data_IF_443877511286
#
_entry.id   IF_443877511286
#
_cell.length_a   1.000
_cell.length_b   1.000
_cell.length_c   1.000
_cell.angle_alpha   90.00
_cell.angle_beta   90.00
_cell.angle_gamma   90.00
#
_symmetry.space_group_name_H-M   'P 1'
#
loop_
_entity.id
_entity.type
_entity.pdbx_description
1 polymer ?
#
# COMPACT_ATOMS: atom_id res chain seq x y z
N UNK A 1 -6.77 13.78 12.08
CA UNK A 1 -7.97 12.99 12.13
C UNK A 1 -9.35 13.83 12.37
N UNK A 2 -10.30 13.25 10.90
CA UNK A 2 -11.61 13.62 11.09
C UNK A 2 -12.36 12.85 11.82
N UNK A 3 -13.39 13.41 12.62
CA UNK A 3 -14.19 12.14 13.38
C UNK A 3 -15.22 12.44 13.38
N UNK A 4 -16.40 11.32 13.34
CA UNK A 4 -17.24 11.85 13.43
C UNK A 4 -18.15 11.97 14.54
N UNK A 5 -17.82 10.93 15.83
CA UNK A 5 -18.33 11.29 16.79
C UNK A 5 -17.27 11.82 18.01
N UNK A 6 -17.48 12.10 19.16
CA UNK A 6 -16.47 11.95 20.14
C UNK A 6 -15.97 11.06 20.95
N UNK A 7 -14.75 11.19 20.43
CA UNK A 7 -13.85 9.48 20.67
C UNK A 7 -14.28 9.22 22.27
N UNK A 8 -14.80 9.61 23.25
CA UNK A 8 -15.36 8.96 24.25
C UNK A 8 -16.55 8.01 24.51
N UNK A 9 -16.54 7.59 23.09
CA UNK A 9 -17.55 6.55 22.63
C UNK A 9 -16.83 4.97 22.21
N UNK A 10 -15.42 4.73 22.41
CA UNK A 10 -14.51 4.13 22.06
C UNK A 10 -14.30 3.25 23.32
N UNK A 11 -15.13 3.51 24.23
CA UNK A 11 -14.81 2.44 25.92
C UNK A 11 -12.99 2.05 25.90
N UNK A 12 -13.12 1.22 26.46
CA UNK A 12 -11.35 0.49 26.60
C UNK A 12 -10.88 -0.63 25.54
N UNK A 13 -10.02 -0.14 25.11
CA UNK A 13 -9.20 -1.37 24.08
C UNK A 13 -7.82 -1.94 24.74
N UNK A 14 -7.33 -1.15 25.58
CA UNK A 14 -5.74 -1.46 26.01
C UNK A 14 -5.40 -3.00 25.94
N UNK A 15 -6.76 -3.50 27.54
CA UNK A 15 -7.00 -4.94 27.61
C UNK A 15 -6.49 -5.84 26.27
N UNK A 16 -7.51 -5.45 25.26
CA UNK A 16 -7.44 -5.79 23.64
C UNK A 16 -6.08 -6.14 23.08
N UNK A 17 -5.19 -5.00 23.42
CA UNK A 17 -4.15 -4.63 22.55
C UNK A 17 -3.23 -5.49 23.22
N UNK A 18 -3.10 -5.53 24.44
CA UNK A 18 -2.16 -6.17 25.39
C UNK A 18 -2.12 -7.87 25.16
N UNK A 19 -3.33 -8.63 24.79
CA UNK A 19 -3.98 -9.93 24.59
C UNK A 19 -3.09 -10.16 23.01
N UNK A 20 -3.41 -9.53 22.16
CA UNK A 20 -2.92 -9.18 20.63
C UNK A 20 -0.93 -9.61 20.74
N UNK A 21 -0.90 -8.09 21.71
CA UNK A 21 0.81 -8.07 21.97
C UNK A 21 1.76 -9.36 22.56
N UNK A 22 0.72 -9.74 23.41
CA UNK A 22 1.38 -11.74 24.29
C UNK A 22 1.41 -12.27 23.17
N UNK A 23 0.10 -12.49 22.43
CA UNK A 23 0.24 -13.51 21.59
C UNK A 23 1.62 -13.29 20.13
N UNK A 24 2.13 -11.76 19.95
CA UNK A 24 2.60 -11.38 18.85
C UNK A 24 4.26 -12.23 19.75
N UNK A 25 4.07 -11.98 21.30
CA UNK A 25 5.59 -11.89 21.50
C UNK A 25 5.68 -13.54 21.43
N UNK A 26 4.65 -14.74 21.56
CA UNK A 26 4.49 -16.47 21.72
C UNK A 26 5.19 -17.04 20.36
N UNK A 27 4.78 -16.05 19.28
CA UNK A 27 5.48 -16.14 17.73
C UNK A 27 6.92 -15.90 17.75
N UNK A 28 6.73 -14.74 18.51
CA UNK A 28 8.43 -14.15 18.76
C UNK A 28 9.45 -15.27 19.19
N UNK A 29 8.93 -15.97 19.86
CA UNK A 29 9.45 -16.90 20.58
C UNK A 29 9.90 -18.25 19.90
N UNK A 30 9.08 -18.57 19.13
CA UNK A 30 9.23 -19.39 17.93
C UNK A 30 10.08 -19.61 16.63
N UNK A 31 10.25 -17.70 16.61
CA UNK A 31 10.65 -17.06 15.32
C UNK A 31 11.58 -16.19 15.56
N UNK A 32 13.01 -16.50 15.83
CA UNK A 32 14.09 -14.69 16.62
C UNK A 32 14.17 -13.95 15.36
N UNK A 33 14.08 -14.49 14.23
CA UNK A 33 14.42 -13.59 13.10
C UNK A 33 12.94 -12.49 13.17
N UNK A 34 12.03 -12.99 12.89
CA UNK A 34 11.15 -11.98 12.68
C UNK A 34 10.79 -10.89 14.19
N UNK A 35 11.03 -11.46 15.45
CA UNK A 35 11.71 -10.85 16.66
C UNK A 35 12.10 -9.40 16.48
N UNK A 36 13.95 -9.97 15.38
CA UNK A 36 14.73 -8.79 15.13
C UNK A 36 14.27 -8.02 14.23
N UNK A 37 13.48 -8.37 13.42
CA UNK A 37 12.65 -7.25 11.97
C UNK A 37 11.99 -6.37 12.80
N UNK A 38 11.06 -6.73 13.74
CA UNK A 38 10.09 -6.23 14.99
C UNK A 38 10.27 -5.25 15.33
N UNK A 39 11.30 -5.81 16.15
CA UNK A 39 12.42 -4.95 16.87
C UNK A 39 13.08 -3.80 16.16
N UNK A 40 13.51 -4.09 15.21
CA UNK A 40 14.33 -3.14 14.51
C UNK A 40 13.43 -1.99 13.98
N UNK A 41 12.22 -2.67 13.20
CA UNK A 41 10.98 -1.14 12.92
C UNK A 41 10.65 -0.75 14.34
N UNK A 42 10.16 -1.17 15.04
CA UNK A 42 9.94 -0.32 16.86
C UNK A 42 10.73 0.41 16.74
N UNK A 43 12.07 0.53 16.98
CA UNK A 43 13.16 1.45 17.17
C UNK A 43 13.42 2.23 16.49
N UNK A 44 13.42 1.79 15.07
CA UNK A 44 13.39 3.21 13.77
C UNK A 44 12.24 4.19 13.96
N UNK A 45 11.09 3.45 14.10
CA UNK A 45 9.57 4.52 14.50
C UNK A 45 10.29 5.48 15.79
N UNK A 46 10.91 5.17 16.78
CA UNK A 46 10.96 6.16 18.20
C UNK A 46 12.30 6.83 17.61
N UNK A 47 13.38 6.00 16.81
CA UNK A 47 14.50 6.97 16.01
C UNK A 47 14.20 8.54 15.24
N UNK A 48 13.45 7.91 14.54
CA UNK A 48 12.61 8.99 13.31
C UNK A 48 12.10 10.02 14.07
N UNK A 49 11.13 9.69 15.44
CA UNK A 49 10.26 10.48 15.89
C UNK A 49 8.69 10.46 15.14
N UNK A 50 8.88 9.29 15.19
CA UNK A 50 7.00 8.85 14.44
C UNK A 50 6.18 8.41 15.66
N UNK A 51 7.12 7.83 16.58
CA UNK A 51 6.61 7.57 18.01
C UNK A 51 7.13 8.23 19.27
N UNK A 52 6.12 8.19 20.42
CA UNK A 52 7.28 8.36 21.74
C UNK A 52 6.26 7.92 22.89
N UNK A 53 7.56 7.67 23.60
CA UNK A 53 6.77 6.66 24.73
C UNK A 53 5.94 7.66 25.71
N UNK A 54 5.26 6.89 26.12
CA UNK A 54 4.08 8.26 27.39
C UNK A 54 4.35 7.32 28.61
N UNK A 55 4.12 8.28 30.16
CA UNK A 55 4.29 7.80 31.41
C UNK A 55 3.21 7.64 32.07
N UNK A 56 2.12 8.03 31.62
CA UNK A 56 0.85 8.30 32.39
C UNK A 56 0.18 7.44 32.92
N UNK A 57 -0.35 7.31 33.95
CA UNK A 57 -0.34 6.88 35.20
C UNK A 57 -1.76 6.11 34.73
N UNK A 58 -2.75 7.40 34.41
CA UNK A 58 -3.83 7.33 34.19
C UNK A 58 -4.71 7.25 32.80
N UNK A 59 -5.49 6.32 32.43
CA UNK A 59 -5.75 6.22 30.87
C UNK A 59 -6.77 7.63 30.66
N UNK A 60 -6.31 7.90 30.10
CA UNK A 60 -7.58 9.62 29.86
C UNK A 60 -8.76 8.90 28.42
N UNK A 61 -10.44 9.52 29.45
CA UNK A 61 -11.31 8.61 28.55
C UNK A 61 -11.08 9.56 26.57
N UNK A 62 -11.65 8.60 25.85
CA UNK A 62 -11.19 8.67 24.73
C UNK A 62 -9.69 8.39 24.02
N UNK A 63 -9.10 7.62 25.20
CA UNK A 63 -7.51 7.30 24.47
C UNK A 63 -8.51 5.27 23.56
N UNK A 64 -7.33 5.45 22.33
CA UNK A 64 -7.35 4.00 21.91
C UNK A 64 -5.99 3.38 21.85
N UNK A 65 -6.14 2.08 21.91
CA UNK A 65 -4.76 1.37 21.36
C UNK A 65 -5.06 0.36 20.62
N UNK A 66 -4.12 0.68 19.62
CA UNK A 66 -4.07 -0.07 18.16
C UNK A 66 -3.38 -1.48 18.28
N UNK A 67 -4.37 -2.48 18.24
CA UNK A 67 -3.34 -3.46 18.24
C UNK A 67 -2.64 -4.10 16.80
N UNK A 68 -1.16 -4.20 16.61
CA UNK A 68 -0.64 -4.25 15.71
C UNK A 68 0.25 -5.70 15.73
N UNK A 69 0.54 -6.12 14.38
CA UNK A 69 0.18 -7.68 13.78
C UNK A 69 1.97 -7.76 12.39
N UNK A 70 2.29 -8.41 12.53
CA UNK A 70 3.29 -8.35 11.75
C UNK A 70 3.22 -9.54 9.98
N UNK A 71 3.05 -8.83 8.93
CA UNK A 71 3.04 -9.40 8.03
C UNK A 71 4.44 -9.77 7.45
N UNK A 72 4.96 -11.25 7.37
CA UNK A 72 6.18 -11.27 6.28
C UNK A 72 5.95 -11.73 5.37
N UNK A 73 6.79 -11.23 4.40
CA UNK A 73 6.92 -11.43 3.31
C UNK A 73 8.38 -11.93 2.46
N UNK A 74 9.17 -12.94 2.96
CA UNK A 74 10.39 -13.10 2.34
C UNK A 74 10.41 -12.80 1.51
N UNK A 75 10.03 -12.88 0.18
CA UNK A 75 10.17 -12.63 -1.17
C UNK A 75 10.74 -11.25 -1.36
N UNK A 76 10.13 -10.58 -0.58
CA UNK A 76 10.64 -8.92 -1.12
C UNK A 76 11.76 -8.57 -0.15
N UNK A 77 12.67 -8.45 -1.26
CA UNK A 77 14.24 -8.38 -0.98
C UNK A 77 14.58 -6.79 -0.05
N UNK A 78 13.65 -5.75 -0.14
CA UNK A 78 13.80 -4.54 0.55
C UNK A 78 13.05 -4.42 1.84
N UNK A 79 11.99 -5.21 1.78
CA UNK A 79 10.79 -4.89 3.49
C UNK A 79 10.31 -6.64 3.72
N UNK A 80 11.26 -7.36 4.31
CA UNK A 80 10.77 -8.90 4.61
C UNK A 80 9.42 -8.54 5.65
N UNK A 81 9.53 -7.39 6.71
CA UNK A 81 8.33 -7.45 7.07
C UNK A 81 7.40 -5.53 7.11
N UNK A 82 6.21 -6.13 7.33
CA UNK A 82 5.45 -5.30 7.41
C UNK A 82 4.30 -5.08 8.44
N UNK A 83 4.89 -4.25 9.11
CA UNK A 83 4.04 -4.28 10.21
C UNK A 83 2.41 -3.35 9.86
N UNK A 84 1.79 -3.80 10.71
CA UNK A 84 0.39 -3.50 10.03
C UNK A 84 -0.22 -2.81 11.61
N UNK A 85 -1.60 -1.68 11.64
CA UNK A 85 -2.20 -1.13 12.21
C UNK A 85 -3.30 -1.49 12.73
N UNK A 86 -3.96 -2.30 13.29
CA UNK A 86 -5.58 -2.65 13.20
C UNK A 86 -6.40 -1.57 13.44
N UNK A 87 -6.98 -0.41 13.10
CA UNK A 87 -7.56 0.47 13.66
C UNK A 87 -9.13 -0.03 14.05
N UNK A 88 -9.31 -1.32 13.12
CA UNK A 88 -10.67 -2.11 13.03
C UNK A 88 -11.05 -2.74 14.15
N UNK A 89 -10.25 -3.05 15.13
CA UNK A 89 -10.59 -3.98 16.39
C UNK A 89 -11.51 -2.75 16.99
N UNK A 90 -12.87 -4.17 17.45
CA UNK A 90 -13.45 -3.43 18.07
C UNK A 90 -13.06 -3.19 19.68
N UNK A 91 -13.78 -2.30 20.44
CA UNK A 91 -13.29 -2.45 22.14
C UNK A 91 -14.34 -3.00 23.21
N UNK A 92 -14.34 -2.65 23.74
CA UNK A 92 -15.40 -2.96 24.77
C UNK A 92 -16.77 -2.59 24.50
N UNK A 93 -17.04 -1.38 23.75
CA UNK A 93 -17.85 -0.46 23.40
C UNK A 93 -18.49 -0.92 22.43
N UNK A 94 -18.07 -1.92 21.53
CA UNK A 94 -18.83 -2.10 20.46
C UNK A 94 -17.90 -1.45 19.10
N UNK A 95 -17.32 -0.17 19.35
CA UNK A 95 -16.94 0.55 18.14
C UNK A 95 -15.30 0.68 17.79
N UNK A 96 -14.98 0.60 16.70
CA UNK A 96 -13.54 0.60 16.72
C UNK A 96 -13.00 2.19 16.32
N UNK A 97 -11.44 2.43 16.11
CA UNK A 97 -11.04 4.06 15.37
C UNK A 97 -11.83 4.00 14.29
N UNK A 98 -12.06 3.41 13.51
CA UNK A 98 -11.90 3.10 12.28
C UNK A 98 -13.58 3.46 12.00
N UNK A 99 -14.53 2.98 12.74
CA UNK A 99 -15.93 3.54 12.69
C UNK A 99 -16.16 4.87 13.03
N UNK A 100 -15.71 5.42 13.65
CA UNK A 100 -15.77 6.88 14.51
C UNK A 100 -14.89 7.99 13.16
N UNK A 101 -14.09 7.32 12.16
CA UNK A 101 -13.61 8.65 11.57
C UNK A 101 -13.96 8.65 10.32
N UNK A 102 -14.29 9.88 9.57
CA UNK A 102 -14.73 10.17 8.24
C UNK A 102 -13.47 9.60 7.02
N UNK A 103 -13.99 9.06 6.05
CA UNK A 103 -12.53 8.74 4.92
C UNK A 103 -12.62 9.34 4.76
N UNK A 104 -13.20 10.56 4.63
CA UNK A 104 -12.46 11.72 3.06
C UNK A 104 -13.16 11.36 2.16
N UNK A 105 -13.56 10.25 1.49
CA UNK A 105 -13.96 10.19 0.39
C UNK A 105 -12.71 9.63 -0.76
N UNK A 106 -12.52 9.50 -1.68
CA UNK A 106 -11.32 9.13 -3.08
C UNK A 106 -11.37 10.66 -3.72
N UNK A 107 -10.42 11.22 -3.10
CA UNK A 107 -9.94 12.54 -3.63
C UNK A 107 -9.04 11.94 -5.08
N UNK A 108 -8.31 10.87 -5.29
CA UNK A 108 -7.44 10.51 -6.32
C UNK A 108 -7.96 10.25 -7.68
N UNK A 109 -7.11 10.67 -8.79
CA UNK A 109 -8.06 10.18 -10.20
C UNK A 109 -7.97 8.22 -9.78
N UNK A 110 -9.01 7.78 -10.74
CA UNK A 110 -8.88 6.54 -10.91
C UNK A 110 -7.63 6.30 -11.52
N UNK A 111 -7.22 4.91 -11.46
CA UNK A 111 -6.20 4.37 -11.69
C UNK A 111 -6.08 4.12 -13.37
N UNK A 112 -6.96 3.61 -13.78
CA UNK A 112 -6.82 4.00 -15.44
C UNK A 112 -6.54 4.97 -15.98
N UNK A 113 -7.30 6.27 -15.34
CA UNK A 113 -6.82 8.03 -15.97
C UNK A 113 -4.87 7.92 -15.83
N UNK A 114 -4.52 7.51 -14.62
CA UNK A 114 -3.48 7.56 -14.37
C UNK A 114 -2.38 6.85 -15.07
N UNK A 115 -3.10 5.78 -15.58
CA UNK A 115 -2.36 4.89 -16.54
C UNK A 115 -2.00 5.25 -17.50
N UNK A 116 -3.30 5.56 -18.49
CA UNK A 116 -3.50 6.40 -19.97
C UNK A 116 -2.88 8.01 -19.95
N UNK A 117 -2.65 8.15 -18.86
CA UNK A 117 -1.87 9.50 -18.75
C UNK A 117 -0.40 9.52 -18.90
N UNK A 118 0.47 8.18 -18.20
CA UNK A 118 1.41 7.38 -18.08
C UNK A 118 1.56 7.55 -19.63
N UNK A 119 1.14 6.47 -20.29
CA UNK A 119 1.05 6.02 -21.75
C UNK A 119 1.64 7.37 -22.74
N UNK A 120 1.12 8.40 -22.53
CA UNK A 120 1.23 9.08 -23.18
C UNK A 120 2.62 9.67 -23.17
N UNK A 121 3.85 9.95 -22.69
CA UNK A 121 4.86 9.92 -22.50
C UNK A 121 5.64 9.61 -22.68
N UNK A 122 6.60 10.17 -23.98
CA UNK A 122 7.93 9.34 -25.25
C UNK A 122 9.16 9.18 -23.98
N UNK A 123 9.11 10.05 -22.87
CA UNK A 123 10.44 10.05 -21.60
C UNK A 123 9.62 10.02 -20.67
N UNK A 124 9.51 8.60 -20.11
CA UNK A 124 9.03 7.88 -18.74
C UNK A 124 10.05 7.52 -17.08
N UNK A 125 9.26 7.66 -16.34
CA UNK A 125 9.51 7.35 -15.33
C UNK A 125 8.54 6.98 -14.04
N UNK A 126 8.98 6.24 -13.18
CA UNK A 126 8.17 5.67 -11.81
C UNK A 126 9.11 6.49 -10.67
N UNK A 127 8.28 6.46 -9.43
CA UNK A 127 9.39 6.78 -8.24
C UNK A 127 8.24 6.53 -7.17
N UNK A 128 8.92 6.06 -6.01
CA UNK A 128 7.79 6.09 -4.71
C UNK A 128 8.37 7.17 -3.49
N UNK A 129 7.61 7.78 -3.20
CA UNK A 129 7.45 8.54 -1.99
C UNK A 129 7.81 7.70 -0.51
N UNK A 130 9.08 7.49 -0.44
CA UNK A 130 9.68 6.77 0.89
C UNK A 130 9.03 7.27 2.18
N UNK A 131 7.80 6.08 3.01
CA UNK A 131 7.73 6.15 4.19
C UNK A 131 6.60 7.26 4.59
N UNK A 132 5.47 7.57 2.82
CA UNK A 132 4.74 8.96 2.62
C UNK A 132 3.74 8.96 3.98
N UNK A 133 3.11 8.12 4.49
CA UNK A 133 2.04 8.22 5.63
C UNK A 133 2.94 9.12 6.72
N UNK A 134 4.27 8.59 7.32
CA UNK A 134 4.90 8.93 8.76
C UNK A 134 5.65 10.20 8.52
N UNK A 135 5.75 10.94 7.50
CA UNK A 135 6.25 11.92 7.01
C UNK A 135 4.77 13.37 7.49
N UNK A 136 3.78 12.34 7.52
CA UNK A 136 2.91 13.77 8.00
C UNK A 136 2.54 13.54 9.25
N UNK A 137 2.81 14.43 10.05
CA UNK A 137 2.45 14.39 11.53
C UNK A 137 0.53 15.19 11.94
N UNK A 138 0.38 14.00 12.65
CA UNK A 138 -1.12 14.00 13.62
C UNK A 138 -0.90 14.94 14.84
N UNK A 139 -1.98 15.99 14.69
CA UNK A 139 -1.99 16.93 15.69
C UNK A 139 -2.09 16.49 17.01
N UNK A 140 -1.00 16.60 18.05
CA UNK A 140 -1.12 16.41 19.17
C UNK A 140 -2.25 16.05 19.81
N UNK A 141 -3.33 16.85 20.03
CA UNK A 141 -4.46 16.39 20.49
C UNK A 141 -5.35 14.97 20.39
N UNK A 142 -5.14 14.61 19.13
CA UNK A 142 -5.53 13.51 19.27
C UNK A 142 -4.78 12.40 18.77
N UNK A 143 -3.27 12.35 19.10
CA UNK A 143 -2.33 11.44 19.56
C UNK A 143 -2.87 10.20 20.15
N UNK A 144 -3.24 10.59 21.22
CA UNK A 144 -4.13 9.49 22.28
C UNK A 144 -5.01 8.64 21.52
N UNK A 145 -5.50 8.68 20.65
CA UNK A 145 -6.22 7.88 19.52
C UNK A 145 -5.54 6.76 18.97
N UNK A 146 -3.92 6.90 18.49
CA UNK A 146 -3.00 6.11 18.05
C UNK A 146 -2.09 5.41 19.11
N UNK A 147 -2.44 4.91 20.44
CA UNK A 147 -1.66 4.61 21.45
C UNK A 147 -1.10 3.15 20.85
N UNK A 148 0.43 2.41 20.99
CA UNK A 148 0.31 1.42 20.96
C UNK A 148 1.21 0.52 22.14
N UNK A 149 0.82 -1.04 22.03
CA UNK A 149 1.97 -1.13 23.37
C UNK A 149 3.10 -2.01 22.79
N UNK A 150 4.08 -1.90 23.31
CA UNK A 150 5.31 -2.89 22.99
C UNK A 150 6.00 -2.85 24.28
N UNK A 151 6.73 -3.68 24.44
CA UNK A 151 8.03 -3.94 24.96
C UNK A 151 9.34 -4.28 24.36
N UNK A 152 10.69 -4.51 25.10
CA UNK A 152 11.58 -4.66 24.28
C UNK A 152 12.30 -5.92 24.53
N UNK A 153 11.66 -6.89 25.68
CA UNK A 153 11.53 -8.23 26.05
C UNK A 153 10.65 -8.94 26.77
N UNK A 154 10.83 -10.38 26.17
CA UNK A 154 9.67 -10.86 26.83
C UNK A 154 9.33 -10.79 28.29
N UNK A 155 9.70 -10.79 29.11
CA UNK A 155 9.47 -10.17 30.75
C UNK A 155 9.78 -8.72 30.72
N UNK A 156 10.24 -7.97 29.45
CA UNK A 156 10.33 -6.47 29.77
C UNK A 156 9.15 -6.05 30.23
N UNK A 157 9.21 -4.80 30.83
CA UNK A 157 7.86 -3.56 31.34
C UNK A 157 7.06 -3.39 30.15
N UNK A 158 6.14 -3.50 30.10
CA UNK A 158 4.93 -3.41 29.07
C UNK A 158 4.99 -1.91 28.98
N UNK A 159 5.58 -1.06 27.86
CA UNK A 159 5.31 0.37 27.59
C UNK A 159 4.20 1.01 26.74
N UNK A 160 3.51 2.24 27.18
CA UNK A 160 2.43 2.83 26.07
C UNK A 160 3.34 3.79 25.46
N UNK A 161 3.24 3.59 23.97
CA UNK A 161 3.74 4.46 22.84
C UNK A 161 2.10 5.24 22.15
N UNK A 162 2.52 6.80 21.60
CA UNK A 162 1.79 7.47 21.17
C UNK A 162 2.49 7.91 19.41
N UNK A 163 1.31 7.46 18.67
CA UNK A 163 2.27 7.56 17.26
C UNK A 163 1.81 8.95 16.87
N UNK A 164 2.78 9.40 16.46
CA UNK A 164 2.81 10.81 15.96
C UNK A 164 2.71 11.46 14.56
N UNK A 165 2.44 10.61 13.84
CA UNK A 165 2.16 10.61 12.42
C UNK A 165 1.17 9.55 12.02
N UNK A 166 0.52 9.95 11.03
CA UNK A 166 -0.82 9.45 10.03
C UNK A 166 -0.14 8.06 9.71
N UNK A 167 -1.32 7.25 10.60
CA UNK A 167 -0.71 5.70 10.45
C UNK A 167 -1.69 4.99 9.58
N UNK A 168 -0.74 4.11 8.73
CA UNK A 168 -1.86 3.15 7.89
C UNK A 168 -2.65 2.32 8.66
N UNK A 169 -3.52 2.21 8.08
CA UNK A 169 -4.64 1.09 8.53
C UNK A 169 -5.76 2.25 9.07
N UNK A 170 -5.88 2.86 9.30
CA UNK A 170 -6.99 4.18 9.96
C UNK A 170 -7.54 4.78 8.41
N UNK A 171 -8.93 4.77 8.58
CA UNK A 171 -9.82 5.20 7.97
C UNK A 171 -9.62 5.95 7.25
N UNK A 172 -9.18 7.28 7.66
CA UNK A 172 -8.64 8.23 7.26
C UNK A 172 -7.53 8.48 6.28
N UNK A 173 -6.57 7.84 6.99
CA UNK A 173 -4.97 7.74 6.47
C UNK A 173 -4.94 7.94 4.89
N UNK A 174 -5.58 6.91 3.57
CA UNK A 174 -5.27 7.67 2.38
C UNK A 174 -6.25 8.52 1.63
N UNK A 175 -6.97 9.59 2.56
CA UNK A 175 -7.62 10.94 2.39
C UNK A 175 -6.75 11.64 2.78
N UNK A 176 -6.22 11.62 4.05
CA UNK A 176 -5.12 12.66 4.47
C UNK A 176 -3.84 12.62 3.93
N UNK A 177 -3.17 11.58 3.50
CA UNK A 177 -1.94 11.30 2.63
C UNK A 177 -2.03 12.31 1.69
N UNK A 178 -3.25 12.01 0.73
CA UNK A 178 -3.33 13.12 -0.38
C UNK A 178 -3.89 13.81 -0.35
N UNK A 179 -4.64 14.24 0.52
CA UNK A 179 -4.76 15.73 0.77
C UNK A 179 -3.59 16.75 0.90
N UNK A 180 -3.18 16.14 1.67
CA UNK A 180 -1.68 16.71 2.27
C UNK A 180 -0.44 16.82 1.10
N UNK A 181 -0.55 15.90 0.07
CA UNK A 181 0.21 15.70 -1.42
C UNK A 181 -0.57 17.31 -2.66
N UNK A 182 -1.58 17.31 -2.25
CA UNK A 182 -2.15 18.16 -3.36
C UNK A 182 -2.19 19.84 -2.33
N UNK A 183 -2.21 19.53 -0.89
CA UNK A 183 -1.54 20.74 -0.39
C UNK A 183 -0.36 21.65 -0.86
N UNK A 184 0.76 20.64 -0.31
CA UNK A 184 1.81 20.66 -1.16
C UNK A 184 2.20 21.16 -2.39
N UNK A 185 1.19 20.50 -3.25
CA UNK A 185 1.00 21.24 -4.66
C UNK A 185 0.62 22.77 -4.61
N UNK A 186 -0.56 23.02 -4.08
CA UNK A 186 -1.12 24.40 -3.91
C UNK A 186 -0.08 25.27 -3.78
N UNK A 187 0.22 25.23 -2.31
CA UNK A 187 1.18 25.98 -1.43
C UNK A 187 2.99 26.27 -2.58
N UNK A 188 3.11 25.29 -3.58
CA UNK A 188 4.23 25.32 -3.94
C UNK A 188 4.18 25.41 -5.49
N UNK A 189 3.15 25.64 -6.21
CA UNK A 189 2.80 25.35 -7.12
C UNK A 189 3.46 26.57 -7.58
N UNK A 190 3.53 27.95 -7.83
CA UNK A 190 4.37 29.18 -8.28
C UNK A 190 5.83 28.70 -8.03
N UNK A 191 6.39 27.95 -7.38
CA UNK A 191 8.28 27.73 -7.90
C UNK A 191 8.02 26.11 -8.67
N UNK A 192 7.35 25.91 -8.20
CA UNK A 192 7.41 24.47 -9.12
C UNK A 192 6.17 23.76 -9.85
N UNK A 193 6.09 24.44 -10.99
CA UNK A 193 4.01 24.66 -11.69
C UNK A 193 4.11 22.78 -12.30
N UNK A 194 5.25 22.33 -12.82
CA UNK A 194 5.23 20.88 -13.58
C UNK A 194 5.35 19.74 -12.06
N UNK A 195 5.78 20.30 -11.30
CA UNK A 195 6.12 18.74 -10.26
C UNK A 195 4.18 19.48 -9.63
N UNK A 196 3.89 20.70 -9.61
CA UNK A 196 2.63 20.69 -8.62
C UNK A 196 1.81 19.79 -9.68
N UNK A 197 1.76 19.84 -10.49
CA UNK A 197 0.37 19.32 -11.42
C UNK A 197 0.68 17.65 -11.22
N UNK A 198 1.97 17.31 -11.65
CA UNK A 198 2.25 15.28 -11.18
C UNK A 198 1.79 15.32 -9.58
N UNK A 199 1.55 15.97 -8.67
CA UNK A 199 1.15 15.65 -7.75
C UNK A 199 -0.54 15.31 -7.23
N UNK A 200 -0.61 16.23 -8.46
CA UNK A 200 -2.41 16.43 -8.58
C UNK A 200 -3.23 15.69 -9.33
N UNK A 201 -2.22 14.90 -10.56
CA UNK A 201 -3.10 13.90 -11.30
C UNK A 201 -2.21 12.63 -11.66
N UNK A 202 -0.72 12.14 -11.47
CA UNK A 202 0.26 11.92 -11.48
C UNK A 202 0.70 10.75 -10.34
N UNK A 203 0.09 10.87 -9.43
CA UNK A 203 0.37 9.53 -8.40
C UNK A 203 -0.56 8.97 -7.91
N UNK A 204 -0.50 7.90 -8.05
CA UNK A 204 -1.38 6.96 -6.89
C UNK A 204 -0.72 6.34 -5.92
N UNK A 205 -1.48 6.62 -4.68
CA UNK A 205 -0.87 6.75 -3.40
C UNK A 205 0.66 7.17 -2.96
N UNK A 206 1.22 6.11 -3.05
CA UNK A 206 2.99 6.88 -2.85
C UNK A 206 3.45 6.51 -3.97
N UNK A 207 3.15 5.91 -4.92
CA UNK A 207 3.66 6.12 -6.63
C UNK A 207 3.23 7.09 -7.33
N UNK A 208 4.48 7.76 -8.26
CA UNK A 208 4.45 8.28 -8.93
C UNK A 208 4.49 7.96 -10.22
N UNK A 209 4.16 7.97 -11.39
CA UNK A 209 4.39 7.86 -12.93
C UNK A 209 3.75 8.32 -13.67
N UNK A 210 4.41 9.65 -14.45
CA UNK A 210 4.78 10.51 -15.23
C UNK A 210 5.81 10.63 -16.47
N UNK A 211 6.01 11.49 -16.80
CA UNK A 211 7.11 11.94 -17.77
C UNK A 211 6.62 13.41 -18.90
N UNK A 212 7.27 13.08 -20.03
CA UNK A 212 7.06 14.37 -21.07
C UNK A 212 7.47 13.39 -22.42
N UNK A 213 7.66 14.63 -23.43
CA UNK A 213 7.77 14.12 -24.62
C UNK A 213 8.87 14.32 -25.06
N UNK A 214 9.57 15.45 -23.89
CA UNK A 214 11.32 15.90 -24.89
C UNK A 214 12.09 15.31 -23.13
N UNK A 215 13.05 15.05 -23.47
CA UNK A 215 14.07 14.20 -22.59
C UNK A 215 14.37 15.56 -21.60
N UNK A 216 14.87 17.00 -21.43
CA UNK A 216 14.69 17.47 -21.00
C UNK A 216 13.82 18.33 -20.19
N UNK A 217 12.92 18.65 -20.51
CA UNK A 217 11.32 18.33 -20.02
C UNK A 217 11.41 17.23 -18.47
N UNK A 218 11.55 16.27 -19.04
CA UNK A 218 11.10 15.47 -18.23
C UNK A 218 12.62 15.24 -17.20
N UNK A 219 13.57 15.29 -17.44
CA UNK A 219 15.14 16.12 -16.52
C UNK A 219 14.42 17.03 -15.39
N UNK A 220 13.72 17.86 -16.62
CA UNK A 220 13.32 19.50 -15.40
C UNK A 220 12.56 19.21 -14.19
N UNK A 221 11.35 18.25 -14.69
CA UNK A 221 9.85 17.63 -13.62
C UNK A 221 10.83 17.11 -13.15
N UNK A 222 11.68 15.90 -12.87
CA UNK A 222 12.29 15.01 -11.79
C UNK A 222 13.26 15.85 -11.14
N UNK A 223 13.59 16.97 -11.32
CA UNK A 223 14.36 18.08 -10.64
C UNK A 223 13.22 18.69 -9.95
N UNK A 224 12.26 19.25 -10.44
CA UNK A 224 10.80 19.82 -9.65
C UNK A 224 10.54 19.02 -8.50
N UNK A 225 10.05 17.59 -8.86
CA UNK A 225 9.55 16.43 -8.39
C UNK A 225 10.25 16.64 -6.73
N UNK A 226 11.70 16.49 -7.13
CA UNK A 226 12.79 16.25 -5.84
C UNK A 226 12.42 17.23 -4.68
N UNK A 227 12.64 18.69 -5.63
CA UNK A 227 12.55 19.93 -4.88
C UNK A 227 11.21 20.00 -4.04
N UNK A 228 10.23 20.02 -4.83
CA UNK A 228 8.81 20.58 -4.09
C UNK A 228 8.01 19.22 -3.12
N UNK A 229 9.28 18.27 -3.25
CA UNK A 229 8.56 16.62 -2.22
C UNK A 229 9.76 17.37 -0.81
N UNK A 230 10.83 17.53 -0.97
CA UNK A 230 11.68 18.12 -0.14
C UNK A 230 11.84 19.04 0.76
N UNK A 231 10.63 20.26 0.11
CA UNK A 231 10.21 21.44 0.73
C UNK A 231 9.02 20.67 1.78
N UNK A 232 8.23 19.57 1.27
CA UNK A 232 7.54 18.98 2.51
C UNK A 232 7.88 18.20 3.28
N UNK A 233 9.27 18.15 3.25
CA UNK A 233 10.46 16.97 3.75
C UNK A 233 10.57 15.30 3.44
N UNK A 234 9.47 15.41 2.36
CA UNK A 234 9.31 13.94 1.38
C UNK A 234 10.65 13.57 0.97
N UNK A 235 10.69 12.46 0.93
CA UNK A 235 11.77 12.10 -0.64
C UNK A 235 11.29 11.21 -1.77
N UNK A 236 11.75 10.75 -2.92
CA UNK A 236 12.08 9.89 -3.59
C UNK A 236 12.91 8.63 -3.68
N UNK A 237 12.43 7.96 -3.82
CA UNK A 237 12.71 6.41 -4.18
C UNK A 237 12.69 5.38 -5.07
N UNK A 238 13.24 4.53 -5.29
CA UNK A 238 13.31 3.24 -6.49
C UNK A 238 13.08 4.34 -7.60
N UNK A 239 13.60 4.97 -8.16
CA UNK A 239 13.29 5.53 -9.39
C UNK A 239 13.63 4.77 -10.74
N UNK A 240 12.73 4.73 -11.31
CA UNK A 240 13.01 4.10 -12.70
C UNK A 240 12.88 4.67 -14.16
N UNK A 241 13.46 4.31 -15.25
CA UNK A 241 12.70 4.79 -16.44
C UNK A 241 12.89 4.09 -17.59
N UNK A 242 12.31 4.50 -18.80
CA UNK A 242 12.51 3.78 -19.85
C UNK A 242 13.57 4.23 -20.65
N UNK A 243 14.64 5.18 -20.18
CA UNK A 243 16.15 5.41 -20.56
C UNK A 243 16.74 5.80 -19.93
N UNK A 244 17.88 5.41 -20.08
CA UNK A 244 19.52 5.64 -19.49
C UNK A 244 19.20 6.97 -19.35
N UNK A 245 19.00 8.00 -19.98
CA UNK A 245 19.33 9.79 -19.79
C UNK A 245 19.00 10.45 -18.78
N UNK A 246 17.70 9.60 -19.08
CA UNK A 246 16.65 9.61 -17.14
C UNK A 246 17.54 9.46 -15.94
N UNK A 247 18.40 8.10 -16.02
CA UNK A 247 18.87 7.89 -15.48
C UNK A 247 19.88 8.62 -14.60
N UNK A 248 19.95 9.67 -14.24
CA UNK A 248 20.93 10.91 -13.81
C UNK A 248 21.77 10.28 -12.73
N UNK A 249 22.82 9.22 -12.60
CA UNK A 249 23.62 8.95 -11.52
C UNK A 249 23.88 9.98 -10.14
N UNK A 250 23.09 10.16 -9.31
CA UNK A 250 23.49 10.78 -8.40
C UNK A 250 23.92 9.74 -6.75
N UNK A 251 24.59 9.61 -6.48
CA UNK A 251 24.69 8.70 -5.31
C UNK A 251 23.18 8.81 -3.81
N UNK A 252 22.80 9.81 -4.27
CA UNK A 252 21.35 10.08 -3.16
C UNK A 252 20.23 9.48 -4.15
N UNK A 253 20.38 9.22 -5.21
CA UNK A 253 18.89 8.76 -5.67
C UNK A 253 19.16 7.49 -6.94
N UNK A 254 19.24 6.42 -6.17
CA UNK A 254 19.80 5.54 -7.34
C UNK A 254 18.08 4.67 -8.02
N UNK A 255 18.72 5.20 -9.35
CA UNK A 255 17.99 4.30 -10.05
C UNK A 255 17.85 3.10 -10.08
N UNK A 256 16.98 1.99 -9.98
CA UNK A 256 16.39 0.84 -10.04
C UNK A 256 15.53 0.13 -11.25
N UNK A 257 16.70 0.08 -12.32
CA UNK A 257 16.45 -0.77 -13.79
C UNK A 257 16.05 -1.98 -13.60
N UNK A 258 15.03 -2.42 -12.70
CA UNK A 258 15.45 -3.83 -12.92
C UNK A 258 14.55 -4.16 -13.85
N UNK A 259 15.11 -5.56 -14.67
CA UNK A 259 13.83 -6.31 -15.90
C UNK A 259 12.44 -5.80 -16.04
N UNK A 260 11.86 -5.89 -14.62
CA UNK A 260 10.25 -5.47 -14.42
C UNK A 260 10.16 -4.80 -12.93
N UNK A 261 9.33 -3.72 -13.42
CA UNK A 261 9.09 -3.06 -11.66
C UNK A 261 7.46 -3.28 -12.00
N UNK A 262 6.30 -3.63 -10.61
CA UNK A 262 5.57 -3.56 -10.36
C UNK A 262 5.17 -2.28 -10.23
N UNK A 263 4.21 -1.50 -11.19
CA UNK A 263 3.72 -0.41 -11.36
C UNK A 263 2.07 -0.38 -11.17
N UNK A 264 1.85 -0.23 -9.95
CA UNK A 264 0.02 -0.27 -10.16
C UNK A 264 -0.66 -1.95 -10.07
N UNK A 265 0.29 -2.94 -10.20
CA UNK A 265 -0.35 -4.31 -10.15
C UNK A 265 -0.26 -4.46 -11.69
N UNK A 266 0.40 -3.66 -12.63
CA UNK A 266 1.16 -3.87 -13.68
C UNK A 266 2.49 -3.93 -13.87
N UNK A 267 3.45 -4.91 -14.22
CA UNK A 267 4.94 -5.33 -14.49
C UNK A 267 4.84 -3.95 -15.65
N UNK A 268 5.95 -3.44 -15.48
CA UNK A 268 6.50 -2.24 -16.62
C UNK A 268 7.49 -2.72 -16.75
N UNK A 269 8.46 -3.16 -18.05
CA UNK A 269 9.53 -3.15 -18.29
C UNK A 269 10.17 -2.41 -19.21
N UNK A 270 10.75 -1.16 -18.37
CA UNK A 270 11.38 -0.07 -18.48
C UNK A 270 12.22 0.08 -19.66
N UNK A 271 13.02 -0.88 -20.10
CA UNK A 271 13.92 -1.00 -21.00
C UNK A 271 13.26 -0.92 -22.12
N UNK A 272 12.46 -1.97 -22.56
CA UNK A 272 11.78 -2.09 -23.50
C UNK A 272 10.53 -1.24 -24.11
N UNK A 273 9.97 -0.87 -22.55
CA UNK A 273 8.92 0.35 -22.27
C UNK A 273 7.49 -0.59 -23.04
N UNK A 274 7.22 -1.66 -21.98
CA UNK A 274 6.47 -2.83 -22.51
C UNK A 274 5.42 -2.55 -21.01
N UNK A 275 4.33 -3.09 -21.70
CA UNK A 275 3.46 -3.50 -19.95
C UNK A 275 3.46 -5.13 -20.17
N UNK A 276 3.53 -6.14 -18.74
CA UNK A 276 3.28 -6.92 -19.34
C UNK A 276 2.58 -7.44 -17.94
N UNK A 277 1.96 -8.55 -18.03
CA UNK A 277 0.74 -9.33 -17.35
C UNK A 277 1.73 -10.43 -16.42
N UNK A 278 1.42 -10.61 -14.95
CA UNK A 278 1.78 -11.73 -14.33
C UNK A 278 0.81 -12.90 -13.45
N UNK A 279 0.83 -13.47 -13.74
CA UNK A 279 -0.58 -14.85 -13.50
C UNK A 279 0.84 -15.85 -12.89
N UNK A 280 0.40 -15.87 -11.45
CA UNK A 280 1.11 -17.22 -10.76
C UNK A 280 0.96 -18.66 -11.39
N UNK A 281 1.95 -19.54 -11.24
CA UNK A 281 1.78 -20.93 -12.04
C UNK A 281 1.25 -21.51 -10.51
N UNK A 282 0.14 -21.40 -10.14
CA UNK A 282 0.17 -22.38 -8.70
C UNK A 282 -1.04 -23.58 -9.62
N UNK A 283 -1.07 -24.69 -8.29
CA UNK A 283 -2.38 -25.62 -8.95
C UNK A 283 -3.47 -24.94 -8.31
N UNK A 284 -4.19 -24.67 -9.53
CA UNK A 284 -5.72 -24.34 -9.73
C UNK A 284 -6.44 -25.26 -9.09
N UNK A 285 -6.91 -24.63 -8.07
CA UNK A 285 -8.05 -25.86 -7.47
C UNK A 285 -9.61 -25.32 -8.14
N UNK A 286 -9.86 -26.57 -8.23
CA UNK A 286 -11.21 -26.88 -8.81
C UNK A 286 -12.78 -26.68 -7.96
N UNK A 287 -12.23 -25.86 -6.74
CA UNK A 287 -14.07 -25.24 -6.44
C UNK A 287 -14.01 -24.06 -7.27
N UNK A 288 -15.55 -23.23 -6.72
CA UNK A 288 -16.27 -22.17 -7.27
C UNK A 288 -14.98 -20.90 -6.29
N UNK A 289 -14.99 -21.50 -4.86
CA UNK A 289 -13.65 -20.45 -4.29
C UNK A 289 -12.65 -20.31 -4.63
N UNK A 290 -12.11 -21.56 -5.35
CA UNK A 290 -10.87 -21.36 -6.00
C UNK A 290 -10.45 -20.43 -7.54
N UNK A 291 -11.37 -20.90 -7.89
CA UNK A 291 -11.79 -20.43 -9.58
C UNK A 291 -12.03 -18.69 -9.37
N UNK A 292 -13.07 -18.25 -8.14
CA UNK A 292 -13.25 -17.14 -8.11
C UNK A 292 -11.97 -16.35 -7.92
N UNK A 293 -11.11 -16.45 -6.78
CA UNK A 293 -9.64 -16.53 -6.67
C UNK A 293 -8.84 -16.28 -7.29
N UNK A 294 -8.79 -17.27 -7.87
CA UNK A 294 -8.16 -17.44 -9.12
C UNK A 294 -8.23 -15.82 -10.45
N UNK A 295 -9.64 -15.79 -10.68
CA UNK A 295 -10.19 -14.74 -11.29
C UNK A 295 -9.62 -13.50 -10.78
N UNK A 296 -9.89 -12.98 -9.64
CA UNK A 296 -9.76 -11.74 -9.27
C UNK A 296 -8.14 -11.85 -9.00
N UNK A 297 -7.13 -12.58 -9.03
CA UNK A 297 -5.69 -11.93 -9.32
C UNK A 297 -5.28 -12.06 -10.37
N UNK A 298 -6.17 -11.75 -11.75
CA UNK A 298 -6.27 -11.15 -12.83
C UNK A 298 -6.19 -9.83 -12.73
N UNK A 299 -5.32 -9.04 -12.87
CA UNK A 299 -5.67 -7.67 -12.75
C UNK A 299 -4.85 -6.65 -14.07
N UNK A 300 -6.24 -6.22 -14.55
CA UNK A 300 -6.35 -5.80 -15.62
C UNK A 300 -7.13 -4.19 -15.57
N UNK A 301 -6.23 -3.24 -15.00
CA UNK A 301 -6.66 -1.81 -14.87
C UNK A 301 -7.07 -0.79 -16.31
N UNK A 302 -6.20 -1.32 -17.66
CA UNK A 302 -5.97 -0.95 -19.00
C UNK A 302 -7.14 -1.59 -19.69
N UNK A 303 -7.70 -2.66 -19.18
CA UNK A 303 -8.78 -3.82 -19.86
C UNK A 303 -8.34 -4.19 -21.19
N UNK A 304 -6.57 -4.70 -21.48
CA UNK A 304 -5.74 -4.93 -22.63
C UNK A 304 -6.19 -6.36 -22.15
N UNK A 305 -6.42 -7.55 -21.55
CA UNK A 305 -6.92 -8.58 -21.07
C UNK A 305 -8.15 -8.86 -21.55
N UNK A 306 -9.37 -7.82 -21.47
CA UNK A 306 -10.80 -8.23 -21.58
C UNK A 306 -11.39 -9.36 -22.25
N UNK A 307 -10.10 -9.98 -23.57
CA UNK A 307 -11.20 -11.24 -23.85
C UNK A 307 -10.68 -12.36 -22.85
N UNK A 308 -9.79 -12.10 -22.02
CA UNK A 308 -9.40 -13.41 -20.41
C UNK A 308 -10.34 -13.05 -19.74
N UNK A 309 -10.40 -12.27 -19.29
CA UNK A 309 -11.13 -11.55 -18.18
C UNK A 309 -12.34 -11.77 -18.75
N UNK A 310 -13.21 -11.26 -19.72
CA UNK A 310 -14.56 -12.21 -20.35
C UNK A 310 -14.89 -13.35 -19.73
N UNK A 311 -13.97 -14.09 -20.37
CA UNK A 311 -13.85 -15.71 -20.48
C UNK A 311 -14.07 -16.38 -19.19
N UNK A 312 -13.38 -15.82 -18.24
CA UNK A 312 -13.43 -16.33 -16.99
C UNK A 312 -14.61 -15.42 -15.98
N UNK A 313 -15.17 -14.44 -16.14
CA UNK A 313 -16.43 -14.08 -16.11
C UNK A 313 -18.00 -14.78 -16.74
N UNK A 314 -17.83 -15.06 -17.58
CA UNK A 314 -18.99 -16.36 -18.43
C UNK A 314 -18.29 -17.16 -17.50
N UNK A 315 -17.13 -18.05 -17.21
CA UNK A 315 -17.29 -19.41 -16.75
C UNK A 315 -17.96 -19.16 -15.46
N UNK A 316 -16.86 -18.16 -14.66
CA UNK A 316 -18.04 -18.05 -13.41
C UNK A 316 -19.18 -17.87 -13.00
N UNK A 317 -20.04 -16.69 -13.88
CA UNK A 317 -21.60 -17.02 -14.26
C UNK A 317 -22.04 -18.59 -14.57
N UNK A 318 -22.07 -19.07 -15.15
CA UNK A 318 -21.74 -20.38 -15.56
C UNK A 318 -22.28 -21.41 -13.97
N UNK A 319 -21.18 -21.20 -13.17
CA UNK A 319 -21.00 -21.48 -12.17
C UNK A 319 -22.01 -21.13 -11.06
N UNK A 320 -22.39 -20.03 -11.29
CA UNK A 320 -23.65 -19.39 -10.31
C UNK A 320 -25.22 -19.60 -10.80
N UNK A 321 -25.06 -20.14 -11.56
CA UNK A 321 -26.08 -20.84 -12.30
C UNK A 321 -26.41 -22.63 -12.17
N UNK A 322 -25.70 -22.94 -11.85
CA UNK A 322 -25.16 -24.48 -11.46
C UNK A 322 -25.62 -24.76 -9.62
N UNK A 323 -25.45 -23.33 -9.09
CA UNK A 323 -26.33 -23.20 -7.73
C UNK A 323 -25.13 -23.87 -6.82
N UNK A 324 -23.85 -24.04 -6.59
CA UNK A 324 -22.94 -24.72 -6.62
C UNK A 324 -22.69 -23.54 -5.13
N UNK A 325 -22.36 -24.06 -4.42
CA UNK A 325 -21.67 -23.44 -3.10
C UNK A 325 -20.13 -23.29 -3.18
N UNK A 326 -19.42 -22.33 -2.28
CA UNK A 326 -18.36 -22.35 -2.65
C UNK A 326 -17.05 -22.91 -2.60
N UNK A 327 -17.16 -24.05 -1.76
CA UNK A 327 -16.62 -25.22 -1.51
C UNK A 327 -16.92 -26.73 -2.48
N UNK A 328 -17.71 -26.53 -2.80
CA UNK A 328 -17.67 -27.81 -3.67
C UNK A 328 -17.44 -27.90 -4.97
N UNK A 329 -17.06 -28.82 -4.80
CA UNK A 329 -16.00 -29.08 -6.20
C UNK A 329 -16.79 -28.60 -7.57
N UNK A 330 -16.05 -28.92 -8.77
CA UNK A 330 -17.03 -28.20 -10.04
C UNK A 330 -17.18 -30.06 -10.96
N UNK A 331 -18.18 -29.85 -11.12
CA UNK A 331 -18.58 -30.93 -11.98
C UNK A 331 -17.68 -31.06 -13.03
N UNK A 332 -17.35 -32.36 -13.28
CA UNK A 332 -16.41 -33.17 -14.15
C UNK A 332 -16.18 -32.35 -15.50
N UNK A 333 -17.29 -31.57 -16.62
CA UNK A 333 -17.05 -31.13 -17.57
C UNK A 333 -16.95 -29.84 -16.97
N UNK A 334 -17.28 -28.69 -16.29
CA UNK A 334 -16.28 -27.76 -15.61
C UNK A 334 -15.22 -27.26 -15.33
N UNK A 335 -15.00 -28.44 -14.67
CA UNK A 335 -13.65 -28.86 -13.97
C UNK A 335 -12.55 -29.12 -15.32
N UNK A 336 -12.53 -29.96 -15.94
CA UNK A 336 -11.80 -30.06 -17.16
C UNK A 336 -11.23 -28.41 -18.24
N UNK A 337 -12.57 -28.33 -18.21
CA UNK A 337 -12.67 -26.79 -18.91
C UNK A 337 -11.83 -25.90 -18.39
N UNK A 338 -11.94 -25.61 -17.22
CA UNK A 338 -11.53 -24.85 -16.03
C UNK A 338 -9.85 -25.12 -15.69
N UNK A 339 -9.48 -26.40 -16.05
CA UNK A 339 -7.96 -26.82 -15.66
C UNK A 339 -7.46 -26.50 -17.36
N UNK A 340 -7.95 -26.67 -18.01
CA UNK A 340 -7.67 -26.17 -19.69
C UNK A 340 -7.19 -24.54 -19.88
N UNK A 341 -8.25 -24.23 -19.06
CA UNK A 341 -8.12 -22.65 -19.00
C UNK A 341 -7.06 -22.18 -18.29
N UNK A 342 -7.46 -22.79 -16.77
CA UNK A 342 -6.06 -22.21 -16.40
C UNK A 342 -4.39 -22.38 -16.37
N UNK A 343 -4.34 -23.58 -16.85
CA UNK A 343 -3.04 -23.50 -17.50
C UNK A 343 -2.56 -22.82 -18.99
N UNK A 344 -3.57 -22.43 -19.67
CA UNK A 344 -3.27 -21.76 -20.54
C UNK A 344 -3.20 -20.46 -20.05
N UNK A 345 -3.62 -19.89 -18.84
CA UNK A 345 -3.34 -18.39 -18.44
C UNK A 345 -2.25 -17.94 -17.96
N UNK A 346 -1.10 -19.09 -18.10
CA UNK A 346 0.03 -18.70 -17.97
C UNK A 346 0.66 -17.82 -19.26
N UNK A 347 0.00 -18.57 -20.31
CA UNK A 347 0.41 -17.34 -21.65
C UNK A 347 0.08 -16.43 -21.55
N UNK A 348 -0.31 -15.38 -20.57
CA UNK A 348 -0.37 -14.25 -20.31
C UNK A 348 0.80 -13.20 -19.99
N UNK A 349 1.53 -14.15 -19.46
CA UNK A 349 2.95 -13.56 -19.16
C UNK A 349 3.95 -13.42 -20.31
N UNK A 350 3.48 -13.99 -21.56
CA UNK A 350 4.27 -13.77 -22.61
C UNK A 350 3.55 -12.37 -23.33
N UNK A 351 2.19 -11.72 -23.02
CA UNK A 351 1.92 -10.79 -24.04
C UNK A 351 2.16 -9.31 -23.35
N UNK A 352 3.14 -8.89 -24.34
CA UNK A 352 3.19 -7.42 -24.10
C UNK A 352 2.99 -6.51 -24.89
N UNK A 353 2.68 -5.45 -24.39
CA UNK A 353 2.31 -4.61 -24.85
C UNK A 353 2.86 -2.97 -24.64
N UNK A 354 3.31 -2.44 -25.98
CA UNK A 354 4.18 -0.94 -25.59
C UNK A 354 3.31 -0.12 -24.78
N UNK A 355 3.91 0.53 -24.04
CA UNK A 355 3.24 1.60 -23.14
C UNK A 355 2.44 2.80 -23.59
#
# INVERSE_FOLDING_TARGET
MPLKENPDCLGKSRHIALKKLNSLWNRFVKDPELLTLYSNFMHEYLELGHMYEIKEIEEKSGSYYIPHLGVFRPESETSPLRVVFNASTLTTAGNSLNSIQYNGGVIQDDLFSIMIRFRKHAFAFTADIKKMYRMILVHPSQRQLQRILWKDSYNGPIKTYELATVTYGTASAPFLAMRTLKQLAIDERKRYPAAATVLESDLYMDDVLSGSDDLETAKNLQRELIDILSSGKMSLHKWCSNTAELAVNGESYPFSNPEETKTLGVVWKSKTDCFCFKVASEEFGVTKRLVLSTIARVFDPLGILGPVVTKTKIFLQRLWLLNLKWDDPLPAKEADEWIQFSSALQNVNDIEVDR
#
